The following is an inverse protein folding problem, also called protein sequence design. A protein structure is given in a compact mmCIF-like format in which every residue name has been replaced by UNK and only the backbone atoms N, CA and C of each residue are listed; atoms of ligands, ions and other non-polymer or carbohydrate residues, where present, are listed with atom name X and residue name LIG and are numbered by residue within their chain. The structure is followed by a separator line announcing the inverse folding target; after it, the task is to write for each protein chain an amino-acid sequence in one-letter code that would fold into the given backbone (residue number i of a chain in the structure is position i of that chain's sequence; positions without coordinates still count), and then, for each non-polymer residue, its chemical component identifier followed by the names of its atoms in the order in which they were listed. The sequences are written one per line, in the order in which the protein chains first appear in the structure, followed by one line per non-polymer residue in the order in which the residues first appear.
data_IF_834231151619
#
_entry.id   IF_834231151619
#
_cell.length_a   1.000
_cell.length_b   1.000
_cell.length_c   1.000
_cell.angle_alpha   90.00
_cell.angle_beta   90.00
_cell.angle_gamma   90.00
#
_symmetry.space_group_name_H-M   'P 1'
#
loop_
_entity.id
_entity.type
_entity.pdbx_description
1 polymer ?
#
# COMPACT_ATOMS: atom_id res chain seq x y z
N UNK A 1 38.68 -4.98 29.05
CA UNK A 1 38.90 -5.46 27.55
C UNK A 1 37.60 -6.28 26.76
N UNK A 2 37.19 -7.40 27.40
CA UNK A 2 35.59 -7.46 27.14
C UNK A 2 34.73 -6.80 26.65
N UNK A 3 34.47 -5.44 27.01
CA UNK A 3 33.58 -4.39 26.98
C UNK A 3 33.68 -3.71 25.63
N UNK A 4 34.95 -3.38 25.51
CA UNK A 4 35.56 -2.75 23.95
C UNK A 4 35.51 -3.79 22.64
N UNK A 5 35.66 -4.92 23.09
CA UNK A 5 35.16 -5.96 22.19
C UNK A 5 33.97 -6.17 21.95
N UNK A 6 32.88 -6.01 22.32
CA UNK A 6 31.19 -5.92 22.23
C UNK A 6 31.20 -4.91 21.66
N UNK A 7 31.64 -3.70 22.01
CA UNK A 7 31.33 -2.45 21.39
C UNK A 7 32.17 -2.70 20.30
N UNK A 8 33.38 -2.94 19.94
CA UNK A 8 33.71 -3.45 18.30
C UNK A 8 32.98 -4.25 17.24
N UNK A 9 32.72 -5.19 17.90
CA UNK A 9 31.64 -6.34 17.36
C UNK A 9 30.15 -5.72 16.89
N UNK A 10 29.81 -4.85 18.43
CA UNK A 10 28.46 -4.43 17.82
C UNK A 10 28.30 -3.42 16.41
N UNK A 11 29.55 -2.23 16.61
CA UNK A 11 29.53 -1.14 15.41
C UNK A 11 29.97 -1.73 14.21
N UNK A 12 30.82 -3.39 14.16
CA UNK A 12 30.80 -4.08 12.83
C UNK A 12 29.37 -4.54 12.50
N UNK A 13 28.74 -4.92 13.27
CA UNK A 13 27.51 -5.60 12.70
C UNK A 13 26.34 -4.60 12.96
N UNK A 14 26.40 -3.61 13.06
CA UNK A 14 25.33 -2.09 12.65
C UNK A 14 25.72 -1.85 11.66
N UNK A 15 26.95 -1.57 11.45
CA UNK A 15 27.32 -1.10 9.95
C UNK A 15 27.24 -2.18 8.52
N UNK A 16 27.61 -3.55 8.98
CA UNK A 16 26.99 -4.45 8.07
C UNK A 16 26.22 -5.18 7.80
N UNK A 17 25.05 -4.62 8.82
CA UNK A 17 23.86 -4.37 8.89
C UNK A 17 22.75 -3.28 7.91
N UNK A 18 23.83 -2.26 8.17
CA UNK A 18 23.04 -0.59 7.44
C UNK A 18 23.50 -1.12 6.01
N UNK A 19 24.57 -1.57 5.28
CA UNK A 19 24.78 -1.71 4.02
C UNK A 19 23.71 -2.65 3.29
N UNK A 20 23.38 -3.73 3.85
CA UNK A 20 22.84 -5.10 4.12
C UNK A 20 21.19 -4.52 3.85
N UNK A 21 20.62 -4.11 4.39
CA UNK A 21 19.60 -3.15 4.63
C UNK A 21 19.47 -2.59 3.62
N UNK A 22 20.13 -0.72 3.33
CA UNK A 22 20.35 0.01 2.76
C UNK A 22 20.22 -0.86 0.76
N UNK A 23 20.49 -1.70 0.92
CA UNK A 23 20.56 -2.73 -0.86
C UNK A 23 19.42 -3.09 -0.97
N UNK A 24 19.04 -3.81 -0.01
CA UNK A 24 17.62 -4.77 -0.03
C UNK A 24 16.12 -3.43 -0.48
N UNK A 25 16.45 -2.40 0.47
CA UNK A 25 15.44 -1.78 0.23
C UNK A 25 15.59 -0.92 -1.00
N UNK A 26 16.40 -0.48 -1.40
CA UNK A 26 16.70 0.11 -2.68
C UNK A 26 16.77 -0.72 -4.22
N UNK A 27 16.54 -1.91 -4.08
CA UNK A 27 16.07 -2.96 -4.81
C UNK A 27 15.02 -3.26 -4.79
N UNK A 28 13.80 -2.93 -3.47
CA UNK A 28 12.38 -2.89 -3.36
C UNK A 28 12.02 -1.91 -4.39
N UNK A 29 13.02 -0.85 -3.91
CA UNK A 29 12.15 0.62 -3.96
C UNK A 29 12.04 0.78 -5.85
N UNK A 30 13.64 -0.12 -6.53
CA UNK A 30 13.36 0.57 -8.22
C UNK A 30 12.70 -0.56 -8.73
N UNK A 31 12.33 -1.69 -8.13
CA UNK A 31 11.36 -2.79 -8.71
C UNK A 31 10.00 -1.95 -8.61
N UNK A 32 9.53 -1.68 -7.15
CA UNK A 32 8.45 -1.08 -7.19
C UNK A 32 7.83 0.25 -8.27
N UNK A 33 8.77 1.06 -8.07
CA UNK A 33 8.59 1.97 -9.34
C UNK A 33 8.78 1.25 -10.52
N UNK A 34 9.45 0.26 -10.96
CA UNK A 34 9.28 -0.10 -12.06
C UNK A 34 7.89 -0.44 -12.47
N UNK A 35 7.24 -1.18 -11.49
CA UNK A 35 6.37 -1.69 -11.65
C UNK A 35 4.91 -0.53 -11.68
N UNK A 36 5.00 0.02 -10.75
CA UNK A 36 3.99 1.41 -10.53
C UNK A 36 4.01 2.07 -12.01
N UNK A 37 5.01 2.82 -12.67
CA UNK A 37 5.35 3.13 -13.78
C UNK A 37 5.05 2.58 -15.45
N UNK A 38 5.12 1.10 -15.47
CA UNK A 38 5.24 0.30 -16.18
C UNK A 38 3.06 0.27 -16.35
N UNK A 39 2.91 0.45 -15.48
CA UNK A 39 1.13 0.04 -15.11
C UNK A 39 0.58 1.30 -15.30
N UNK A 40 1.28 2.38 -15.37
CA UNK A 40 0.43 3.87 -14.98
C UNK A 40 0.76 4.71 -16.52
N UNK A 41 1.57 4.53 -17.00
CA UNK A 41 2.12 5.19 -18.24
C UNK A 41 2.29 6.69 -18.06
N UNK A 42 2.50 7.05 -17.10
CA UNK A 42 2.35 8.88 -16.37
C UNK A 42 3.06 9.57 -17.53
N UNK A 43 2.45 10.48 -17.65
CA UNK A 43 2.69 11.74 -18.32
C UNK A 43 3.51 12.42 -17.85
N UNK A 44 3.17 12.63 -16.47
CA UNK A 44 4.22 13.54 -15.57
C UNK A 44 4.07 12.60 -14.03
N UNK A 45 5.35 12.93 -13.32
CA UNK A 45 6.10 12.19 -12.23
C UNK A 45 6.74 13.24 -10.90
N UNK A 46 5.86 13.12 -10.32
CA UNK A 46 7.02 13.54 -9.05
C UNK A 46 7.02 12.87 -8.03
N UNK A 47 8.34 12.88 -7.01
CA UNK A 47 8.55 12.06 -6.41
C UNK A 47 9.38 12.52 -5.15
N UNK A 48 9.26 12.26 -4.16
CA UNK A 48 9.25 12.65 -2.89
C UNK A 48 10.01 11.84 -1.91
N UNK A 49 11.39 11.57 -1.29
CA UNK A 49 11.77 10.24 -0.57
C UNK A 49 11.51 10.78 0.80
N UNK A 50 11.17 9.67 1.16
CA UNK A 50 10.89 9.39 2.78
C UNK A 50 12.08 9.21 3.01
N UNK A 51 12.91 9.58 4.38
CA UNK A 51 14.02 8.86 5.17
C UNK A 51 14.90 7.93 3.96
N UNK A 52 15.48 8.79 3.00
CA UNK A 52 16.08 8.39 2.08
C UNK A 52 15.93 6.87 1.28
N UNK A 53 15.71 6.05 2.09
CA UNK A 53 15.72 4.57 1.99
C UNK A 53 14.41 3.54 2.62
N UNK A 54 13.42 4.79 3.44
CA UNK A 54 12.38 3.78 3.95
C UNK A 54 11.17 4.49 2.99
N UNK A 55 11.56 4.99 1.73
CA UNK A 55 10.14 4.79 0.74
C UNK A 55 10.10 5.77 0.03
N UNK A 56 8.99 6.29 -0.61
CA UNK A 56 9.06 7.26 -1.07
C UNK A 56 7.01 7.98 -1.38
N UNK A 57 6.70 9.16 -1.05
CA UNK A 57 5.71 9.70 -1.60
C UNK A 57 5.79 10.17 -3.36
N UNK A 58 4.61 9.44 -4.29
CA UNK A 58 4.84 9.96 -5.74
C UNK A 58 3.16 10.88 -6.10
N UNK A 59 3.17 11.86 -7.05
CA UNK A 59 1.92 12.01 -7.81
C UNK A 59 2.19 11.99 -8.66
N UNK A 60 1.65 11.13 -10.15
CA UNK A 60 1.54 11.25 -11.17
C UNK A 60 -0.23 12.03 -11.65
N UNK A 61 0.50 12.28 -13.36
CA UNK A 61 -0.63 12.70 -13.71
C UNK A 61 -0.58 11.70 -14.92
N UNK A 62 -1.97 10.69 -15.47
CA UNK A 62 -2.13 10.09 -16.64
C UNK A 62 -2.82 10.53 -17.69
N UNK A 63 -2.85 9.48 -18.69
CA UNK A 63 -3.91 10.13 -19.80
C UNK A 63 -5.07 9.75 -19.76
N UNK A 64 -6.15 9.66 -18.70
CA UNK A 64 -7.11 9.53 -17.88
C UNK A 64 -8.26 10.47 -18.16
N UNK A 65 -9.31 10.54 -18.41
CA UNK A 65 -10.45 11.93 -17.88
C UNK A 65 -11.17 11.78 -16.82
N UNK A 66 -11.33 10.40 -16.45
CA UNK A 66 -11.64 9.97 -15.08
C UNK A 66 -11.12 10.59 -14.26
N UNK A 67 -9.49 10.63 -14.16
CA UNK A 67 -8.53 10.35 -13.04
C UNK A 67 -7.55 11.77 -13.10
N UNK A 68 -8.17 12.83 -12.14
CA UNK A 68 -7.46 13.72 -11.58
C UNK A 68 -5.84 13.82 -11.42
N UNK A 69 -5.74 12.42 -10.63
CA UNK A 69 -4.05 12.28 -9.95
C UNK A 69 -3.94 11.56 -9.36
N UNK A 70 -3.06 10.17 -9.27
CA UNK A 70 -2.36 9.49 -8.71
C UNK A 70 -1.53 9.47 -7.87
N UNK A 71 -1.82 9.35 -6.27
CA UNK A 71 -0.94 9.74 -5.36
C UNK A 71 -0.76 7.93 -4.74
N UNK A 72 0.72 7.93 -5.04
CA UNK A 72 1.05 6.84 -4.26
C UNK A 72 2.39 6.89 -3.14
N UNK A 73 2.19 6.59 -2.12
CA UNK A 73 3.34 6.30 -0.66
C UNK A 73 3.67 4.79 -0.47
N UNK A 74 5.09 4.70 -0.97
CA UNK A 74 5.82 3.65 -0.12
C UNK A 74 6.24 3.77 1.53
N UNK A 75 5.81 2.96 1.84
CA UNK A 75 6.66 3.18 3.41
C UNK A 75 7.37 1.39 3.52
N UNK A 76 8.64 1.88 3.61
CA UNK A 76 9.70 -0.14 3.90
C UNK A 76 9.75 0.17 5.13
N UNK A 77 10.21 -1.34 5.55
CA UNK A 77 10.91 -1.45 6.89
C UNK A 77 11.81 -1.13 7.14
N UNK A 78 12.52 -0.42 8.15
CA UNK A 78 14.16 0.12 8.21
C UNK A 78 14.83 -1.19 8.56
N UNK A 79 14.83 -1.69 7.42
CA UNK A 79 16.05 -3.03 7.51
C UNK A 79 17.76 -2.76 7.65
N UNK A 80 18.08 -1.57 7.13
CA UNK A 80 19.13 -0.91 7.25
C UNK A 80 19.25 -0.58 9.18
N UNK A 81 18.17 -0.77 10.09
CA UNK A 81 18.61 -0.31 11.31
C UNK A 81 18.72 -1.74 12.08
N UNK A 82 20.28 -2.00 12.18
CA UNK A 82 20.17 -3.40 13.07
C UNK A 82 19.36 -3.26 14.57
N UNK A 83 19.09 -2.36 15.41
CA UNK A 83 18.33 -2.42 16.65
C UNK A 83 16.88 -2.86 16.68
N UNK A 84 16.65 -1.23 15.43
CA UNK A 84 15.18 -1.17 15.23
C UNK A 84 14.15 -1.69 14.50
N UNK A 85 15.01 -2.71 13.82
CA UNK A 85 14.13 -3.36 12.35
C UNK A 85 13.56 -4.65 13.91
N UNK A 86 14.08 -5.45 14.48
CA UNK A 86 13.14 -6.34 15.32
C UNK A 86 12.14 -5.23 15.83
N UNK A 87 12.21 -4.59 16.64
CA UNK A 87 11.10 -3.55 16.73
C UNK A 87 10.03 -3.25 15.91
N UNK A 88 10.52 -2.90 14.85
CA UNK A 88 9.38 -2.47 13.15
C UNK A 88 9.01 -4.14 12.98
N UNK A 89 9.58 -5.00 12.83
CA UNK A 89 8.78 -6.39 12.59
C UNK A 89 7.64 -6.80 13.41
N UNK A 90 7.57 -6.38 15.38
CA UNK A 90 6.65 -6.43 16.14
C UNK A 90 5.41 -5.46 15.88
N UNK A 91 5.89 -4.57 15.73
CA UNK A 91 5.02 -2.99 15.33
C UNK A 91 4.12 -2.75 14.13
N UNK A 92 5.45 -2.61 13.20
CA UNK A 92 4.90 -2.28 11.87
C UNK A 92 4.56 -4.05 10.81
N UNK A 93 5.12 -4.76 11.31
CA UNK A 93 5.32 -6.22 10.48
C UNK A 93 5.31 -6.48 9.13
N UNK A 94 5.50 -5.45 8.72
CA UNK A 94 5.75 -5.44 6.95
C UNK A 94 6.00 -3.83 6.40
N UNK A 95 6.20 -3.97 5.08
CA UNK A 95 5.96 -2.89 3.94
C UNK A 95 4.77 -2.69 3.69
N UNK A 96 4.63 -1.08 3.95
CA UNK A 96 3.07 -0.84 3.13
C UNK A 96 3.43 -0.03 1.82
N UNK A 97 2.33 -0.33 1.30
CA UNK A 97 1.84 0.56 -0.27
C UNK A 97 0.26 0.95 0.07
N UNK A 98 0.23 2.41 -0.36
CA UNK A 98 -1.09 3.56 -0.58
C UNK A 98 -0.91 3.58 -1.73
N UNK A 99 -2.11 3.60 -2.21
CA UNK A 99 -2.24 4.06 -3.55
C UNK A 99 -3.90 4.91 -3.64
N UNK A 100 -3.66 6.21 -4.05
CA UNK A 100 -5.03 6.78 -4.19
C UNK A 100 -5.17 7.40 -5.46
N UNK A 101 -6.30 7.05 -6.13
CA UNK A 101 -6.76 7.62 -7.65
C UNK A 101 -8.00 8.95 -6.54
N UNK A 102 -7.28 9.81 -7.35
CA UNK A 102 -8.41 10.90 -7.45
C UNK A 102 -8.99 10.79 -8.83
N UNK A 103 -10.79 11.08 -8.62
CA UNK A 103 -11.18 10.78 -9.54
C UNK A 103 -11.87 12.03 -10.05
N UNK A 104 -11.86 12.48 -11.51
CA UNK A 104 -12.97 14.22 -11.45
C UNK A 104 -14.30 14.01 -11.64
N UNK A 105 -14.65 12.56 -11.43
CA UNK A 105 -16.03 12.65 -10.82
C UNK A 105 -16.54 12.03 -9.19
N UNK A 106 -17.43 12.40 -8.81
CA UNK A 106 -17.51 12.29 -7.62
C UNK A 106 -18.21 10.94 -7.53
N UNK A 107 -17.58 9.56 -7.06
CA UNK A 107 -18.94 8.40 -6.73
C UNK A 107 -19.88 8.34 -6.13
N UNK A 108 -20.74 7.72 -6.47
CA UNK A 108 -22.26 7.80 -5.60
C UNK A 108 -22.62 7.20 -4.30
N UNK A 109 -21.80 6.49 -4.08
CA UNK A 109 -21.57 5.35 -2.63
C UNK A 109 -20.30 5.45 -1.67
N UNK A 110 -20.30 5.20 -0.52
CA UNK A 110 -18.85 5.17 -0.03
C UNK A 110 -19.15 3.41 0.51
N UNK A 111 -18.19 3.02 -0.15
CA UNK A 111 -18.08 1.44 0.27
C UNK A 111 -16.43 1.34 0.47
N UNK A 112 -16.24 -0.43 1.60
CA UNK A 112 -15.18 0.12 1.94
C UNK A 112 -15.31 -1.55 1.82
N UNK A 113 -13.75 -2.01 2.10
CA UNK A 113 -13.37 -4.05 1.70
C UNK A 113 -12.32 -3.50 2.66
N UNK A 114 -12.42 -4.19 4.01
CA UNK A 114 -11.07 -4.08 4.58
C UNK A 114 -10.62 -5.32 5.26
N UNK A 115 -9.87 -5.79 5.39
CA UNK A 115 -8.76 -7.05 5.68
C UNK A 115 -9.26 -6.81 7.39
N UNK A 116 -9.76 -8.21 8.29
CA UNK A 116 -9.73 -7.92 9.48
C UNK A 116 -8.58 -7.40 10.25
N UNK A 117 -7.52 -8.01 10.38
CA UNK A 117 -6.16 -7.61 10.06
C UNK A 117 -5.40 -6.55 10.53
N UNK A 118 -6.26 -4.91 10.03
CA UNK A 118 -5.82 -3.76 9.64
C UNK A 118 -6.36 -3.09 10.40
N UNK A 119 -8.02 -3.42 11.01
CA UNK A 119 -8.63 -2.51 11.85
C UNK A 119 -7.37 -2.35 13.13
N UNK A 120 -6.80 -2.46 13.31
CA UNK A 120 -6.12 -2.77 14.64
C UNK A 120 -4.76 -1.23 14.63
N UNK A 121 -5.01 -0.73 13.34
CA UNK A 121 -3.80 0.14 13.42
C UNK A 121 -4.21 0.80 11.99
N UNK A 122 -4.44 0.82 10.67
CA UNK A 122 -5.06 1.70 9.66
C UNK A 122 -6.22 2.06 9.24
N UNK A 123 -7.39 1.39 9.94
CA UNK A 123 -8.93 1.13 9.76
C UNK A 123 -9.59 1.39 11.46
N UNK A 124 -8.66 2.11 12.34
CA UNK A 124 -9.76 1.65 13.29
C UNK A 124 -10.79 2.42 13.50
N UNK A 125 -11.26 3.45 12.74
CA UNK A 125 -12.38 4.41 13.03
C UNK A 125 -13.67 4.10 12.21
N UNK A 126 -12.95 2.53 11.30
CA UNK A 126 -14.77 2.27 10.57
C UNK A 126 -14.68 0.90 11.39
N UNK A 127 -14.03 0.62 12.17
CA UNK A 127 -14.78 -0.31 12.99
C UNK A 127 -16.60 -0.72 13.40
N UNK A 128 -16.67 0.83 13.79
CA UNK A 128 -18.29 0.53 13.82
C UNK A 128 -19.28 0.78 12.59
N UNK A 129 -18.62 1.12 11.35
CA UNK A 129 -19.01 1.20 10.17
C UNK A 129 -19.16 -0.28 9.06
N UNK A 130 -18.51 -1.08 9.39
CA UNK A 130 -17.87 -1.95 8.72
C UNK A 130 -18.67 -3.64 9.63
N UNK A 131 -19.94 -4.01 9.36
CA UNK A 131 -21.06 -4.77 9.87
C UNK A 131 -21.29 -5.88 9.59
N UNK A 132 -21.12 -5.89 7.93
CA UNK A 132 -20.97 -6.96 7.16
C UNK A 132 -19.65 -7.79 7.04
N UNK A 133 -19.50 -8.82 6.40
CA UNK A 133 -18.50 -9.60 6.00
C UNK A 133 -18.29 -10.28 4.38
N UNK A 134 -17.88 -10.73 3.60
CA UNK A 134 -17.69 -10.32 2.65
C UNK A 134 -16.16 -11.75 2.38
N UNK A 135 -16.77 -12.83 1.16
CA UNK A 135 -15.24 -14.02 1.28
C UNK A 135 -15.35 -13.44 0.10
N UNK A 136 -13.46 -13.12 -0.47
CA UNK A 136 -13.08 -12.81 -1.68
C UNK A 136 -11.53 -14.10 -1.50
N UNK A 137 -11.46 -14.48 -2.52
CA UNK A 137 -10.52 -15.11 -2.36
C UNK A 137 -10.36 -16.57 -1.56
N UNK A 138 -11.47 -17.03 -0.93
CA UNK A 138 -11.12 -17.48 0.40
C UNK A 138 -10.69 -16.91 1.73
N UNK A 139 -10.97 -15.81 1.09
CA UNK A 139 -10.70 -15.12 2.99
C UNK A 139 -11.61 -13.93 3.64
N UNK A 140 -12.12 -13.69 4.72
CA UNK A 140 -13.06 -13.07 4.93
C UNK A 140 -12.25 -11.59 5.17
N UNK A 141 -13.47 -10.65 4.39
CA UNK A 141 -13.16 -9.09 4.59
C UNK A 141 -14.08 -8.57 5.57
N UNK A 142 -14.13 -7.68 5.71
CA UNK A 142 -15.44 -6.76 6.18
C UNK A 142 -15.66 -5.55 5.14
N UNK A 143 -16.80 -5.18 5.48
CA UNK A 143 -17.23 -4.34 4.39
C UNK A 143 -18.81 -3.63 5.24
N UNK A 144 -19.26 -2.17 5.07
CA UNK A 144 -20.20 -1.57 5.10
C UNK A 144 -21.47 -1.83 4.35
N UNK A 145 -21.47 -2.67 3.30
CA UNK A 145 -22.06 -2.71 2.17
C UNK A 145 -22.50 -4.54 2.15
N UNK A 146 -24.13 -4.43 1.44
CA UNK A 146 -24.51 -5.78 1.30
C UNK A 146 -23.79 -6.67 0.55
N UNK A 147 -23.76 -7.99 0.58
CA UNK A 147 -22.86 -8.52 -0.11
C UNK A 147 -23.33 -8.65 -1.76
N UNK A 148 -24.61 -8.18 -2.05
CA UNK A 148 -25.01 -8.44 -3.56
C UNK A 148 -24.96 -6.72 -4.00
N UNK A 149 -24.56 -5.94 -3.70
CA UNK A 149 -24.02 -4.94 -4.41
C UNK A 149 -23.53 -4.90 -5.69
N UNK A 150 -23.96 -4.59 -6.11
CA UNK A 150 -23.13 -3.88 -7.47
C UNK A 150 -21.58 -3.25 -7.83
N UNK A 151 -21.84 -2.24 -7.06
CA UNK A 151 -20.19 -1.46 -6.55
C UNK A 151 -19.01 -2.99 -6.18
N UNK A 152 -20.40 -2.90 -5.44
CA UNK A 152 -19.01 -4.22 -4.15
C UNK A 152 -18.54 -4.50 -5.37
N UNK A 153 -19.48 -5.69 -5.81
CA UNK A 153 -19.08 -6.95 -6.71
C UNK A 153 -18.04 -6.47 -7.62
N UNK A 154 -18.30 -5.28 -8.18
CA UNK A 154 -16.71 -4.60 -9.03
C UNK A 154 -15.45 -4.22 -8.39
N UNK A 155 -15.73 -3.71 -7.12
CA UNK A 155 -14.43 -3.74 -6.17
C UNK A 155 -14.01 -4.65 -5.83
N UNK A 156 -14.91 -6.04 -5.42
CA UNK A 156 -13.99 -7.51 -5.47
C UNK A 156 -12.88 -8.02 -6.35
N UNK A 157 -13.11 -7.25 -7.87
CA UNK A 157 -11.66 -7.49 -8.66
C UNK A 157 -10.44 -7.17 -8.49
N UNK A 158 -10.61 -5.81 -7.59
CA UNK A 158 -9.13 -5.69 -6.98
C UNK A 158 -8.50 -5.97 -5.96
N UNK A 159 -9.15 -6.91 -5.77
CA UNK A 159 -8.60 -7.88 -3.83
C UNK A 159 -8.42 -9.02 -4.84
N UNK A 160 -7.00 -9.00 -5.32
CA UNK A 160 -6.56 -10.37 -5.95
C UNK A 160 -6.03 -11.15 -5.02
N UNK A 161 -5.43 -11.14 -3.84
CA UNK A 161 -5.51 -11.56 -2.54
C UNK A 161 -5.16 -11.17 -1.40
N UNK A 162 -4.62 -11.67 -0.26
CA UNK A 162 -4.62 -11.48 1.21
C UNK A 162 -3.85 -10.66 1.26
N UNK A 163 -2.95 -10.18 0.38
CA UNK A 163 -2.65 -8.98 0.68
C UNK A 163 -2.39 -7.45 0.59
N UNK A 164 -3.92 -7.38 -0.08
CA UNK A 164 -4.55 -6.35 -0.69
C UNK A 164 -5.12 -6.23 0.52
N UNK A 165 -4.85 -5.19 1.51
CA UNK A 165 -5.69 -4.90 2.90
C UNK A 165 -6.51 -4.22 2.93
N UNK A 166 -7.13 -3.03 1.93
CA UNK A 166 -8.31 -2.27 2.11
C UNK A 166 -8.35 -1.52 0.88
N UNK A 167 -9.22 -1.87 0.22
CA UNK A 167 -10.14 -1.09 -0.55
C UNK A 167 -11.39 0.08 -0.17
N UNK A 168 -11.41 0.82 -0.62
CA UNK A 168 -12.44 2.08 -0.38
C UNK A 168 -12.75 2.99 -1.31
N UNK A 169 -14.09 3.18 -2.07
CA UNK A 169 -14.41 4.32 -2.51
C UNK A 169 -15.50 5.08 -1.52
N UNK A 170 -14.67 6.57 -1.84
CA UNK A 170 -15.36 7.33 -0.39
C UNK A 170 -15.29 8.68 -1.66
N UNK A 171 -17.30 9.25 -1.78
CA UNK A 171 -17.78 10.28 -2.23
C UNK A 171 -17.09 11.49 -1.48
N UNK A 172 -16.89 11.36 -0.40
CA UNK A 172 -16.52 12.79 0.28
C UNK A 172 -15.06 13.89 -0.48
N UNK A 173 -14.03 12.38 -0.57
CA UNK A 173 -12.99 12.86 -1.20
C UNK A 173 -13.08 12.28 -2.93
N UNK A 174 -13.86 12.11 -3.54
CA UNK A 174 -13.59 11.43 -4.80
C UNK A 174 -12.45 10.45 -5.32
N UNK A 175 -12.35 9.71 -3.86
CA UNK A 175 -11.29 9.05 -4.30
C UNK A 175 -11.52 7.36 -4.16
N UNK A 176 -10.47 6.65 -5.22
CA UNK A 176 -10.31 5.19 -4.95
C UNK A 176 -9.11 5.21 -4.16
N UNK A 177 -9.43 4.69 -2.66
CA UNK A 177 -8.32 4.39 -2.20
C UNK A 177 -7.98 2.58 -2.17
N UNK A 178 -6.72 2.45 -1.96
CA UNK A 178 -6.11 1.05 -2.18
C UNK A 178 -4.55 0.84 -1.18
N UNK A 179 -5.02 0.12 -0.39
CA UNK A 179 -4.03 -0.20 0.98
C UNK A 179 -3.56 -2.04 0.70
N UNK A 180 -2.29 -2.04 0.48
CA UNK A 180 -1.81 -3.50 0.70
C UNK A 180 0.15 -3.59 0.65
N UNK A 181 0.26 -5.00 1.22
CA UNK A 181 1.24 -5.32 1.02
C UNK A 181 2.10 -5.50 0.19
N UNK A 182 2.92 -4.34 -0.30
CA UNK A 182 3.55 -4.90 -1.40
C UNK A 182 4.56 -5.81 -1.90
N UNK A 183 4.22 -6.45 -3.27
CA UNK A 183 5.01 -7.55 -3.58
C UNK A 183 4.81 -7.58 -4.67
N UNK A 184 6.47 -7.82 -5.39
CA UNK A 184 6.94 -7.73 -7.21
C UNK A 184 5.68 -8.64 -7.61
N UNK A 185 4.91 -8.13 -8.91
CA UNK A 185 3.75 -8.58 -9.49
C UNK A 185 2.47 -8.23 -8.91
N UNK A 186 2.42 -7.89 -7.85
CA UNK A 186 1.34 -7.49 -7.24
C UNK A 186 0.55 -6.15 -7.54
N UNK A 187 1.75 -5.32 -7.57
CA UNK A 187 1.30 -3.86 -7.79
C UNK A 187 0.79 -3.77 -8.60
N UNK A 188 1.45 -3.93 -9.72
CA UNK A 188 0.75 -3.98 -11.38
C UNK A 188 -0.68 -4.30 -11.54
N UNK A 189 -0.25 -5.80 -11.00
CA UNK A 189 -1.71 -6.19 -11.44
C UNK A 189 -3.28 -5.45 -10.62
N UNK A 190 -2.89 -4.63 -9.39
CA UNK A 190 -3.62 -4.27 -8.67
C UNK A 190 -4.15 -2.76 -9.35
N UNK A 191 -3.28 -2.15 -10.01
CA UNK A 191 -3.19 -0.69 -10.56
C UNK A 191 -4.05 -1.31 -11.85
N UNK A 192 -3.52 -2.44 -12.43
CA UNK A 192 -4.81 -2.37 -13.50
C UNK A 192 -6.14 -2.74 -13.36
N UNK A 193 -6.49 -3.66 -12.05
CA UNK A 193 -7.71 -3.74 -11.99
C UNK A 193 -8.53 -2.42 -11.01
N UNK A 194 -7.89 -1.39 -10.25
CA UNK A 194 -8.14 -0.17 -10.03
C UNK A 194 -8.62 0.24 -11.39
N UNK A 195 -7.59 0.76 -12.12
CA UNK A 195 -8.32 1.41 -14.04
C UNK A 195 -9.51 0.74 -14.44
N UNK A 196 -9.50 -0.48 -14.62
CA UNK A 196 -10.32 -1.42 -15.18
C UNK A 196 -11.79 -0.99 -14.46
N UNK A 197 -11.69 -0.74 -13.24
CA UNK A 197 -12.68 -0.15 -12.21
C UNK A 197 -13.21 0.78 -12.61
N UNK A 198 -12.46 2.25 -12.45
CA UNK A 198 -12.62 3.57 -13.07
C UNK A 198 -12.81 3.82 -14.39
N UNK A 199 -12.48 2.64 -15.27
CA UNK A 199 -13.00 2.85 -16.61
C UNK A 199 -14.74 2.51 -17.19
N UNK A 200 -15.22 1.21 -15.37
CA UNK A 200 -16.67 1.80 -15.43
C UNK A 200 -17.38 2.66 -14.38
N UNK A 201 -16.92 2.78 -13.65
CA UNK A 201 -17.30 4.43 -13.29
C UNK A 201 -18.22 5.12 -13.94
#
# INVERSE_FOLDING_TARGET
MLLWLGLFALAGATTYQFFRGRRTNLELMRDYVREIESSLDPVDKLYTLTGLYSGFKSEFKVRNEKIEKIEISLGLMPRESLLYYPISLLTLRHDRLYIVFRLTKIPREEIHIVHPKTLGYNAKELRNVLKNKVIINGTIYLTNTEENHPTLNDLKSIVLDENVLHVSLVPRTSVLYVFLKPRRGLIKKVIKSSLNFIERL
#
